data_IF_591399180146
#
_entry.id   IF_591399180146
#
_cell.length_a   1.000
_cell.length_b   1.000
_cell.length_c   1.000
_cell.angle_alpha   90.00
_cell.angle_beta   90.00
_cell.angle_gamma   90.00
#
_symmetry.space_group_name_H-M   'P 1'
#
loop_
_entity.id
_entity.type
_entity.pdbx_description
1 polymer ?
#
# COMPACT_ATOMS: atom_id res chain seq x y z
N UNK A 1 97.08 26.91 -7.46
CA UNK A 1 95.95 27.82 -7.05
C UNK A 1 95.10 27.30 -8.23
N UNK A 2 95.28 27.19 -9.57
CA UNK A 2 94.24 26.51 -10.37
C UNK A 2 93.51 25.55 -10.13
N UNK A 3 94.00 24.68 -9.81
CA UNK A 3 94.04 23.03 -9.24
C UNK A 3 92.63 23.23 -8.21
N UNK A 4 92.47 24.04 -7.37
CA UNK A 4 91.81 23.64 -5.69
C UNK A 4 90.59 24.09 -6.02
N UNK A 5 90.46 25.28 -7.32
CA UNK A 5 89.29 26.04 -7.59
C UNK A 5 88.13 25.12 -8.52
N UNK A 6 89.08 23.88 -9.32
CA UNK A 6 88.37 23.51 -10.31
C UNK A 6 87.92 22.00 -9.19
N UNK A 7 88.19 21.47 -8.43
CA UNK A 7 88.12 21.12 -7.77
C UNK A 7 86.91 21.25 -6.75
N UNK A 8 86.96 22.39 -6.38
CA UNK A 8 85.52 23.14 -5.75
C UNK A 8 84.48 23.72 -6.76
N UNK A 9 84.49 23.80 -7.47
CA UNK A 9 83.65 23.48 -8.88
C UNK A 9 82.79 22.39 -8.87
N UNK A 10 83.42 21.70 -9.24
CA UNK A 10 83.06 20.34 -9.26
C UNK A 10 82.28 19.69 -8.34
N UNK A 11 82.74 20.23 -7.23
CA UNK A 11 81.71 19.55 -5.59
C UNK A 11 80.37 20.15 -5.85
N UNK A 12 80.60 21.40 -5.90
CA UNK A 12 79.36 22.31 -6.26
C UNK A 12 78.32 21.91 -7.29
N UNK A 13 78.58 21.67 -8.49
CA UNK A 13 77.92 20.83 -9.24
C UNK A 13 77.38 19.62 -9.19
N UNK A 14 78.47 18.71 -8.80
CA UNK A 14 77.80 17.35 -8.02
C UNK A 14 76.81 17.23 -7.06
N UNK A 15 77.04 18.67 -5.69
CA UNK A 15 75.95 18.32 -4.67
C UNK A 15 74.87 19.60 -4.58
N UNK A 16 75.00 19.93 -6.17
CA UNK A 16 73.51 20.33 -7.18
C UNK A 16 72.41 19.78 -7.66
N UNK A 17 73.21 18.46 -8.32
CA UNK A 17 72.40 17.77 -8.84
C UNK A 17 71.90 16.52 -7.78
N UNK A 18 72.85 16.48 -6.97
CA UNK A 18 72.21 15.99 -6.13
C UNK A 18 71.32 15.97 -5.11
N UNK A 19 71.19 17.74 -4.61
CA UNK A 19 69.75 18.21 -3.97
C UNK A 19 68.99 18.25 -5.35
N UNK A 20 68.95 18.40 -6.49
CA UNK A 20 68.23 18.58 -8.20
C UNK A 20 67.47 17.08 -7.37
N UNK A 21 68.26 16.19 -7.87
CA UNK A 21 67.49 14.68 -8.20
C UNK A 21 66.89 14.39 -6.76
N UNK A 22 67.31 14.72 -5.31
CA UNK A 22 66.93 14.80 -4.03
C UNK A 22 65.06 15.36 -4.00
N UNK A 23 65.04 16.49 -4.59
CA UNK A 23 64.08 17.35 -4.61
C UNK A 23 63.24 16.62 -5.86
N UNK A 24 63.75 15.75 -6.87
CA UNK A 24 62.74 15.89 -7.88
C UNK A 24 62.06 14.58 -7.86
N UNK A 25 62.99 13.73 -6.87
CA UNK A 25 62.62 11.99 -5.81
C UNK A 25 61.01 12.21 -4.84
N UNK A 26 61.74 13.43 -3.89
CA UNK A 26 60.97 13.91 -2.86
C UNK A 26 59.37 14.50 -3.42
N UNK A 27 59.85 15.17 -4.89
CA UNK A 27 58.26 15.71 -5.24
C UNK A 27 57.37 14.93 -5.72
N UNK A 28 58.37 13.77 -6.53
CA UNK A 28 57.79 12.68 -7.20
C UNK A 28 57.38 11.30 -6.49
N UNK A 29 57.84 10.85 -5.08
CA UNK A 29 57.22 10.08 -3.80
C UNK A 29 56.37 10.96 -2.91
N UNK A 30 55.05 11.55 -3.39
CA UNK A 30 54.42 12.33 -2.74
C UNK A 30 53.49 11.17 -3.07
N UNK A 31 52.55 10.50 -2.20
CA UNK A 31 52.04 9.35 -2.37
C UNK A 31 49.99 9.76 -3.06
N UNK A 32 50.17 9.69 -3.62
CA UNK A 32 49.12 10.20 -4.77
C UNK A 32 48.12 9.85 -4.00
N UNK A 33 47.21 10.36 -2.50
CA UNK A 33 46.11 9.95 -1.83
C UNK A 33 45.04 9.24 -2.75
N UNK A 34 45.09 8.32 -3.06
CA UNK A 34 43.87 7.75 -3.48
C UNK A 34 42.27 7.85 -2.71
N UNK A 35 42.64 8.89 -1.67
CA UNK A 35 41.45 9.11 -1.10
C UNK A 35 41.03 10.25 -1.49
N UNK A 36 39.41 10.12 -1.90
CA UNK A 36 38.25 11.31 -2.23
C UNK A 36 38.05 11.84 -1.03
N UNK A 37 38.33 12.98 -0.45
CA UNK A 37 37.28 13.84 0.88
C UNK A 37 35.99 14.24 0.37
N UNK A 38 35.28 14.27 0.47
CA UNK A 38 34.14 15.08 0.56
C UNK A 38 33.46 15.50 1.83
N UNK A 39 32.55 16.62 1.31
CA UNK A 39 32.06 17.11 2.83
C UNK A 39 30.53 17.48 2.40
N UNK A 40 29.79 17.07 3.44
CA UNK A 40 28.41 17.06 2.93
C UNK A 40 27.30 17.35 4.59
N UNK A 41 26.19 17.02 4.77
CA UNK A 41 25.55 17.29 5.77
C UNK A 41 24.57 15.82 5.55
N UNK A 42 24.38 15.34 6.82
CA UNK A 42 23.27 13.82 6.99
C UNK A 42 22.04 14.34 6.63
N UNK A 43 21.30 13.37 5.86
CA UNK A 43 20.07 13.65 4.98
C UNK A 43 18.86 12.54 5.74
N UNK A 44 18.06 13.02 5.93
CA UNK A 44 17.03 11.19 6.11
C UNK A 44 15.74 11.55 5.59
N UNK A 45 14.50 10.22 5.05
CA UNK A 45 13.64 10.06 4.34
C UNK A 45 12.60 10.55 5.51
N UNK A 46 11.98 11.32 5.29
CA UNK A 46 10.68 11.60 6.09
C UNK A 46 9.34 11.25 5.48
N UNK A 47 8.64 10.52 6.48
CA UNK A 47 7.20 10.49 5.33
C UNK A 47 6.26 10.85 6.84
N UNK A 48 5.14 11.63 6.13
CA UNK A 48 4.28 12.39 6.74
C UNK A 48 2.76 11.64 6.46
N UNK A 49 2.57 10.75 7.38
CA UNK A 49 1.44 10.26 7.32
C UNK A 49 -0.02 11.01 7.41
N UNK A 50 -0.97 10.86 7.30
CA UNK A 50 -2.43 12.07 7.30
C UNK A 50 -3.57 10.50 6.89
N UNK A 51 -4.55 10.80 7.44
CA UNK A 51 -6.06 10.11 7.51
C UNK A 51 -6.64 10.42 6.36
N UNK A 52 -7.09 9.29 5.73
CA UNK A 52 -7.54 9.23 4.42
C UNK A 52 -9.12 9.98 4.06
N UNK A 53 -9.47 10.96 5.60
CA UNK A 53 -10.94 11.26 5.23
C UNK A 53 -11.05 12.72 6.11
N UNK A 54 -11.73 13.43 6.74
CA UNK A 54 -12.07 14.27 7.45
C UNK A 54 -12.21 14.13 8.46
N UNK A 55 -12.01 14.83 9.67
CA UNK A 55 -12.78 14.84 11.12
C UNK A 55 -11.64 15.26 11.54
N UNK A 56 -12.35 15.47 13.13
CA UNK A 56 -11.40 16.04 14.75
C UNK A 56 -10.74 14.92 14.87
N UNK A 57 -9.55 15.27 14.94
CA UNK A 57 -8.49 14.38 15.88
C UNK A 57 -8.62 14.14 17.16
N UNK A 58 -9.32 12.94 17.68
CA UNK A 58 -9.66 12.52 18.80
C UNK A 58 -8.16 12.24 19.75
N UNK A 59 -7.51 11.55 19.63
CA UNK A 59 -6.57 11.23 19.99
C UNK A 59 -5.06 11.33 19.53
N UNK A 60 -4.11 11.44 19.94
CA UNK A 60 -2.80 11.53 19.58
C UNK A 60 -1.86 10.21 20.24
N UNK A 61 -1.15 9.35 19.92
CA UNK A 61 -0.63 8.63 21.12
C UNK A 61 0.43 8.27 20.95
N UNK A 62 1.58 9.24 20.27
CA UNK A 62 2.70 8.61 20.17
C UNK A 62 3.32 10.49 20.20
N UNK A 63 4.17 11.10 20.99
CA UNK A 63 4.83 11.89 21.21
C UNK A 63 6.04 12.56 20.49
N UNK A 64 6.88 13.34 20.39
CA UNK A 64 7.81 13.57 19.42
C UNK A 64 8.99 13.28 20.14
N UNK A 65 10.12 12.63 19.18
CA UNK A 65 11.11 11.99 19.74
C UNK A 65 10.94 10.55 20.17
N UNK A 66 10.00 10.07 20.16
CA UNK A 66 9.35 9.02 20.35
C UNK A 66 9.44 7.74 18.72
N UNK A 67 10.03 6.31 19.25
CA UNK A 67 10.20 5.46 18.16
C UNK A 67 8.65 4.96 17.89
N UNK A 68 8.16 4.35 16.50
CA UNK A 68 7.15 4.03 15.94
C UNK A 68 7.89 2.88 14.82
N UNK A 69 7.08 1.80 14.91
CA UNK A 69 6.84 0.77 14.49
C UNK A 69 6.35 0.69 13.16
N UNK A 70 6.74 -0.23 11.72
CA UNK A 70 5.59 -0.04 10.50
C UNK A 70 4.32 -0.60 11.26
N UNK A 71 2.96 0.29 10.85
CA UNK A 71 1.47 -0.82 11.78
C UNK A 71 1.38 -0.12 13.43
N UNK A 72 2.40 -0.01 13.44
CA UNK A 72 1.76 1.18 15.10
C UNK A 72 0.91 1.82 15.07
N UNK A 73 -0.08 1.93 15.92
CA UNK A 73 -1.23 3.05 15.79
C UNK A 73 -0.86 4.30 16.54
N UNK A 74 -0.86 5.42 15.84
CA UNK A 74 -0.30 7.15 16.01
C UNK A 74 -0.96 7.98 16.47
N UNK A 75 -2.60 7.46 15.97
CA UNK A 75 -3.43 9.11 16.34
C UNK A 75 -4.69 8.10 15.98
N UNK A 76 -5.97 8.88 16.11
CA UNK A 76 -7.46 8.70 15.99
C UNK A 76 -7.71 9.54 15.68
N UNK A 77 -8.93 9.66 15.17
CA UNK A 77 -10.04 10.56 14.49
C UNK A 77 -11.47 9.85 15.16
N UNK A 78 -12.07 10.73 15.48
CA UNK A 78 -13.10 10.56 16.38
C UNK A 78 -13.98 9.36 15.28
N UNK A 79 -14.62 8.68 15.96
CA UNK A 79 -14.86 7.44 14.72
C UNK A 79 -16.49 7.02 14.87
N UNK A 80 -17.48 7.80 15.96
CA UNK A 80 -18.72 7.53 16.66
C UNK A 80 -19.49 7.27 14.62
N UNK A 81 -19.21 8.51 14.02
CA UNK A 81 -19.91 8.53 12.93
C UNK A 81 -19.53 7.40 11.68
N UNK A 82 -18.41 6.90 11.58
CA UNK A 82 -17.85 6.10 11.14
C UNK A 82 -18.67 4.83 11.21
N UNK A 83 -18.66 4.56 12.92
CA UNK A 83 -19.26 3.26 13.40
C UNK A 83 -20.75 3.38 13.10
N UNK A 84 -21.64 3.89 13.05
CA UNK A 84 -22.60 4.67 12.67
C UNK A 84 -23.06 4.33 10.92
N UNK A 85 -22.13 4.65 10.53
CA UNK A 85 -22.48 4.32 8.85
C UNK A 85 -22.75 2.55 9.22
N UNK A 86 -21.10 1.94 9.37
CA UNK A 86 -21.09 0.55 9.45
C UNK A 86 -22.33 -0.34 9.61
N UNK A 87 -22.54 0.31 10.86
CA UNK A 87 -23.84 -0.66 11.67
C UNK A 87 -25.04 -0.72 10.45
N UNK A 88 -25.50 0.74 10.25
CA UNK A 88 -26.16 0.47 9.16
C UNK A 88 -26.17 0.13 7.91
N UNK A 89 -25.39 0.39 7.48
CA UNK A 89 -25.01 -0.80 6.20
C UNK A 89 -24.71 -2.49 6.84
N UNK A 90 -24.44 -2.94 7.55
CA UNK A 90 -24.04 -3.85 7.88
C UNK A 90 -25.87 -4.27 8.17
N UNK A 91 -27.11 -3.81 8.59
CA UNK A 91 -28.23 -4.20 8.97
C UNK A 91 -28.72 -4.25 7.72
N UNK A 92 -28.53 -2.91 6.65
CA UNK A 92 -28.87 -3.09 5.07
C UNK A 92 -28.67 -4.54 4.72
N UNK A 93 -27.60 -4.97 4.98
CA UNK A 93 -27.25 -5.94 4.27
C UNK A 93 -27.50 -7.46 5.16
N UNK A 94 -27.87 -7.52 5.94
CA UNK A 94 -28.55 -8.38 6.85
C UNK A 94 -30.35 -8.35 6.73
N UNK A 95 -30.76 -7.48 6.31
CA UNK A 95 -32.15 -7.19 5.80
C UNK A 95 -32.32 -7.63 4.32
N UNK A 96 -31.06 -7.37 3.54
CA UNK A 96 -31.06 -8.27 2.30
C UNK A 96 -30.80 -9.54 2.09
N UNK A 97 -30.11 -10.09 2.88
CA UNK A 97 -29.91 -11.73 3.03
C UNK A 97 -31.16 -12.38 3.34
N UNK A 98 -31.87 -11.60 4.55
CA UNK A 98 -33.29 -12.36 4.83
C UNK A 98 -34.04 -12.23 3.82
N UNK A 99 -34.00 -11.40 2.69
CA UNK A 99 -35.29 -11.27 1.91
C UNK A 99 -34.70 -12.69 0.61
N UNK A 100 -33.69 -12.38 0.39
CA UNK A 100 -32.91 -13.54 0.09
C UNK A 100 -33.10 -15.29 0.06
N UNK A 101 -33.60 -15.10 1.29
CA UNK A 101 -33.46 -16.40 1.86
C UNK A 101 -34.77 -17.03 1.83
N UNK A 102 -35.57 -15.60 2.02
CA UNK A 102 -37.24 -15.97 1.92
C UNK A 102 -37.66 -16.60 0.36
N UNK A 103 -36.94 -15.92 -0.23
CA UNK A 103 -37.16 -16.35 -1.85
C UNK A 103 -36.13 -17.96 -1.87
N UNK A 104 -35.02 -18.07 -1.82
CA UNK A 104 -34.57 -19.25 -1.46
C UNK A 104 -35.39 -20.94 -1.25
N UNK A 105 -36.11 -20.09 0.03
CA UNK A 105 -36.84 -21.51 0.76
C UNK A 105 -38.26 -21.43 -0.20
N UNK A 106 -38.42 -20.64 -0.98
CA UNK A 106 -39.72 -20.48 -1.39
C UNK A 106 -41.29 -20.51 -1.02
N UNK A 107 -42.09 -20.82 -1.42
CA UNK A 107 -43.32 -21.16 -0.75
C UNK A 107 -43.57 -21.74 0.91
N UNK A 108 -44.07 -21.23 1.90
CA UNK A 108 -44.01 -22.13 2.93
C UNK A 108 -44.75 -23.81 3.29
N UNK A 109 -44.41 -24.92 3.75
CA UNK A 109 -45.02 -26.22 3.48
C UNK A 109 -46.69 -25.82 3.74
N UNK A 110 -47.05 -25.34 4.20
CA UNK A 110 -48.61 -25.36 4.86
C UNK A 110 -48.69 -24.35 3.61
N UNK A 111 -48.73 -23.75 2.82
CA UNK A 111 -49.19 -22.76 1.85
C UNK A 111 -49.35 -24.18 0.18
N UNK A 112 -48.15 -24.59 0.23
CA UNK A 112 -48.60 -25.78 -0.66
C UNK A 112 -49.30 -26.89 -0.04
N UNK A 113 -49.18 -26.99 1.20
CA UNK A 113 -50.31 -28.39 1.47
C UNK A 113 -52.05 -27.64 1.33
N UNK A 114 -52.32 -26.40 1.99
CA UNK A 114 -53.07 -25.52 1.77
C UNK A 114 -53.75 -25.91 -0.26
N UNK A 115 -53.04 -25.08 -0.79
CA UNK A 115 -53.20 -25.31 -2.71
C UNK A 115 -53.71 -26.49 -2.81
N UNK A 116 -52.90 -27.89 -2.51
CA UNK A 116 -52.98 -28.89 -2.41
C UNK A 116 -54.53 -29.62 -2.56
N UNK A 117 -54.75 -29.31 -1.42
CA UNK A 117 -56.08 -29.86 -0.33
C UNK A 117 -57.31 -29.32 -1.76
N UNK A 118 -57.21 -27.83 -1.70
CA UNK A 118 -57.98 -27.25 -2.53
C UNK A 118 -57.84 -27.73 -3.91
N UNK A 119 -56.89 -28.28 -4.66
CA UNK A 119 -56.90 -28.50 -5.94
C UNK A 119 -57.96 -30.28 -5.99
N UNK A 120 -57.03 -30.73 -4.54
CA UNK A 120 -57.58 -32.23 -4.48
C UNK A 120 -59.30 -32.39 -4.34
N UNK A 121 -59.75 -31.47 -3.79
CA UNK A 121 -61.44 -30.67 -3.74
C UNK A 121 -61.99 -30.93 -4.39
N UNK A 122 -61.86 -30.27 -5.43
CA UNK A 122 -61.82 -29.65 -7.33
C UNK A 122 -61.80 -30.79 -7.99
N UNK A 123 -60.93 -31.52 -7.65
CA UNK A 123 -60.81 -32.93 -8.37
C UNK A 123 -62.40 -33.67 -8.08
N UNK A 124 -62.43 -33.91 -6.95
CA UNK A 124 -63.41 -34.59 -6.46
C UNK A 124 -64.41 -33.85 -7.24
N UNK A 125 -65.16 -32.78 -7.07
CA UNK A 125 -66.33 -32.38 -7.75
C UNK A 125 -65.60 -32.60 -9.08
N UNK A 126 -65.25 -32.17 -9.94
CA UNK A 126 -65.49 -32.74 -11.58
C UNK A 126 -65.46 -34.00 -11.93
N UNK A 127 -64.91 -35.41 -10.66
CA UNK A 127 -65.39 -36.34 -10.76
C UNK A 127 -66.24 -37.05 -10.79
N UNK A 128 -67.30 -36.11 -9.75
CA UNK A 128 -68.41 -36.69 -9.77
C UNK A 128 -69.31 -36.29 -10.64
N UNK A 129 -69.25 -34.78 -11.73
CA UNK A 129 -69.29 -34.27 -12.46
C UNK A 129 -69.65 -34.98 -13.64
N UNK A 130 -68.12 -35.95 -14.15
CA UNK A 130 -68.08 -36.88 -15.11
C UNK A 130 -69.04 -37.89 -14.96
N UNK A 131 -69.13 -38.16 -13.59
CA UNK A 131 -69.80 -39.39 -13.02
C UNK A 131 -71.31 -39.33 -13.76
N UNK A 132 -72.19 -38.11 -13.31
CA UNK A 132 -73.18 -37.89 -13.45
C UNK A 132 -73.47 -37.53 -15.11
N UNK A 133 -72.49 -37.18 -15.51
CA UNK A 133 -73.01 -36.61 -17.16
C UNK A 133 -72.73 -38.48 -17.79
N UNK A 134 -72.23 -39.33 -17.06
CA UNK A 134 -71.80 -40.73 -18.14
C UNK A 134 -73.14 -41.26 -17.53
N UNK A 135 -74.27 -41.40 -16.52
CA UNK A 135 -75.02 -41.73 -16.34
C UNK A 135 -76.13 -41.25 -16.99
N UNK A 136 -76.18 -39.80 -17.23
CA UNK A 136 -76.95 -38.80 -18.01
C UNK A 136 -77.57 -39.21 -19.41
N UNK A 137 -75.99 -39.77 -19.86
CA UNK A 137 -76.16 -40.69 -21.09
C UNK A 137 -76.42 -42.00 -21.16
N UNK A 138 -76.32 -42.43 -20.35
CA UNK A 138 -77.05 -43.82 -20.36
C UNK A 138 -78.23 -43.84 -20.03
N UNK A 139 -79.07 -42.95 -19.33
CA UNK A 139 -80.41 -42.68 -19.32
C UNK A 139 -81.16 -42.45 -20.81
N UNK A 140 -80.73 -41.85 -21.41
CA UNK A 140 -81.23 -41.37 -23.04
C UNK A 140 -81.86 -42.31 -23.97
N UNK A 141 -81.32 -43.03 -24.29
CA UNK A 141 -81.84 -44.35 -24.77
C UNK A 141 -82.69 -45.02 -24.21
N UNK A 142 -83.01 -44.93 -22.94
CA UNK A 142 -84.29 -45.72 -21.86
C UNK A 142 -85.67 -44.33 -22.07
N UNK A 143 -85.42 -43.35 -22.70
CA UNK A 143 -86.23 -41.69 -22.47
C UNK A 143 -86.13 -41.52 -21.34
N UNK A 144 -85.42 -41.84 -20.00
CA UNK A 144 -85.27 -41.20 -18.67
C UNK A 144 -84.84 -39.90 -18.75
N UNK A 145 -83.92 -39.51 -19.67
CA UNK A 145 -83.09 -38.15 -19.51
C UNK A 145 -83.40 -37.67 -20.51
N UNK A 146 -83.49 -36.34 -21.08
CA UNK A 146 -83.73 -35.14 -21.50
C UNK A 146 -82.19 -34.62 -22.44
N UNK A 147 -82.60 -33.98 -24.08
CA UNK A 147 -81.31 -33.80 -24.55
C UNK A 147 -80.65 -32.80 -23.68
N UNK A 148 -81.83 -31.82 -23.36
CA UNK A 148 -81.29 -30.78 -22.17
C UNK A 148 -80.15 -31.67 -21.15
N UNK A 149 -81.09 -32.50 -20.46
CA UNK A 149 -80.47 -32.75 -19.07
C UNK A 149 -79.02 -33.15 -19.44
N UNK A 150 -78.51 -33.76 -20.86
CA UNK A 150 -77.28 -33.84 -21.08
C UNK A 150 -76.37 -32.71 -21.42
N UNK A 151 -76.76 -31.69 -22.33
CA UNK A 151 -76.30 -30.55 -22.21
C UNK A 151 -75.88 -29.53 -20.73
N UNK A 152 -76.99 -30.03 -19.80
CA UNK A 152 -76.72 -29.17 -18.42
C UNK A 152 -75.43 -30.05 -18.15
N UNK A 153 -75.59 -31.41 -17.77
CA UNK A 153 -74.64 -32.40 -16.79
C UNK A 153 -73.08 -31.86 -17.60
N UNK A 154 -73.24 -32.03 -18.99
CA UNK A 154 -72.04 -31.49 -20.46
C UNK A 154 -71.41 -30.01 -19.63
N UNK A 155 -72.16 -29.15 -19.32
CA UNK A 155 -71.84 -27.64 -19.06
C UNK A 155 -70.80 -27.67 -17.91
N UNK A 156 -71.67 -28.84 -16.68
CA UNK A 156 -71.03 -29.07 -15.31
C UNK A 156 -69.96 -29.65 -15.46
N UNK A 157 -69.29 -30.41 -16.32
CA UNK A 157 -68.23 -31.04 -16.60
C UNK A 157 -67.19 -30.07 -16.75
N UNK A 158 -68.04 -29.56 -17.82
CA UNK A 158 -66.93 -28.47 -18.38
C UNK A 158 -66.79 -27.24 -17.25
N UNK A 159 -67.30 -27.42 -16.43
CA UNK A 159 -66.86 -25.91 -15.52
C UNK A 159 -66.02 -26.48 -14.48
N UNK A 160 -66.51 -27.49 -13.83
CA UNK A 160 -65.86 -28.24 -12.76
C UNK A 160 -64.37 -28.47 -13.35
N UNK A 161 -64.29 -29.10 -14.17
CA UNK A 161 -62.96 -29.56 -15.16
C UNK A 161 -61.93 -27.66 -15.14
N UNK A 162 -62.60 -26.60 -15.50
CA UNK A 162 -61.99 -25.30 -15.57
C UNK A 162 -61.49 -24.91 -14.10
N UNK A 163 -62.37 -24.88 -12.92
CA UNK A 163 -61.94 -24.99 -11.33
C UNK A 163 -60.81 -25.87 -10.88
N UNK A 164 -61.32 -26.99 -11.61
CA UNK A 164 -59.98 -27.58 -10.96
C UNK A 164 -58.67 -27.97 -12.30
N UNK A 165 -58.62 -27.60 -13.14
CA UNK A 165 -57.75 -27.02 -13.82
C UNK A 165 -56.69 -25.64 -13.10
N UNK A 166 -57.74 -24.65 -12.92
CA UNK A 166 -57.26 -23.46 -12.70
C UNK A 166 -56.49 -23.69 -11.07
N UNK A 167 -56.93 -24.63 -10.07
CA UNK A 167 -56.79 -24.79 -8.54
C UNK A 167 -55.19 -25.90 -9.30
N UNK A 168 -55.11 -26.34 -10.07
CA UNK A 168 -53.96 -26.89 -10.38
C UNK A 168 -53.10 -26.19 -10.94
N UNK A 169 -52.79 -25.33 -11.61
CA UNK A 169 -52.46 -24.53 -11.87
C UNK A 169 -51.60 -23.79 -10.72
N UNK A 170 -52.28 -23.28 -9.86
CA UNK A 170 -51.81 -22.73 -8.38
C UNK A 170 -51.38 -23.08 -7.25
N UNK A 171 -51.82 -24.82 -7.16
CA UNK A 171 -51.03 -25.43 -6.20
C UNK A 171 -49.19 -25.84 -7.37
N UNK A 172 -49.09 -25.52 -8.89
CA UNK A 172 -48.41 -25.69 -9.42
C UNK A 172 -46.94 -24.89 -9.20
N UNK A 173 -47.95 -23.42 -9.20
CA UNK A 173 -47.01 -22.25 -9.21
C UNK A 173 -46.73 -22.44 -7.20
N UNK A 174 -47.19 -22.91 -6.08
CA UNK A 174 -47.03 -22.77 -4.72
C UNK A 174 -45.62 -23.70 -4.55
N UNK A 175 -45.71 -25.05 -5.51
CA UNK A 175 -44.48 -26.11 -5.33
C UNK A 175 -43.42 -25.57 -6.59
N UNK A 176 -43.29 -24.55 -7.45
CA UNK A 176 -42.64 -24.12 -8.17
C UNK A 176 -42.00 -23.12 -7.46
N UNK A 177 -42.81 -22.12 -6.54
CA UNK A 177 -41.61 -21.23 -5.65
C UNK A 177 -41.70 -19.82 -6.67
N UNK A 178 -40.96 -19.01 -6.54
CA UNK A 178 -40.18 -18.01 -6.41
C UNK A 178 -39.79 -17.96 -7.91
N UNK A 179 -39.86 -16.74 -8.87
CA UNK A 179 -38.92 -17.31 -10.01
C UNK A 179 -37.71 -16.74 -10.15
N UNK A 180 -36.53 -17.56 -10.96
CA UNK A 180 -35.23 -17.80 -10.77
C UNK A 180 -34.56 -16.42 -10.88
N UNK A 181 -34.97 -15.43 -11.87
CA UNK A 181 -34.85 -14.27 -12.42
C UNK A 181 -35.02 -13.09 -10.82
N UNK A 182 -36.13 -13.40 -9.80
CA UNK A 182 -36.27 -13.04 -8.27
C UNK A 182 -34.98 -13.30 -7.61
N UNK A 183 -34.90 -14.15 -7.67
CA UNK A 183 -33.77 -15.13 -6.98
C UNK A 183 -32.33 -14.74 -7.07
N UNK A 184 -32.07 -13.99 -8.13
CA UNK A 184 -30.78 -13.71 -8.86
C UNK A 184 -30.77 -12.21 -8.71
N UNK A 185 -31.88 -11.64 -8.66
CA UNK A 185 -31.94 -9.94 -8.34
C UNK A 185 -31.46 -10.08 -6.93
N UNK A 186 -32.94 -10.72 -6.11
CA UNK A 186 -32.29 -10.71 -4.61
C UNK A 186 -30.51 -11.08 -4.04
N UNK A 187 -30.05 -11.94 -5.02
CA UNK A 187 -28.86 -12.42 -4.11
C UNK A 187 -27.78 -10.92 -4.81
N UNK A 188 -27.54 -10.58 -6.08
CA UNK A 188 -27.26 -9.36 -6.47
C UNK A 188 -27.08 -8.29 -5.41
N UNK A 189 -28.75 -7.82 -5.00
CA UNK A 189 -28.89 -6.82 -3.98
C UNK A 189 -28.27 -7.10 -2.51
N UNK A 190 -28.22 -8.48 -2.48
CA UNK A 190 -27.40 -8.64 -0.89
C UNK A 190 -25.76 -8.57 -1.36
N UNK A 191 -25.30 -8.77 -2.69
CA UNK A 191 -24.26 -8.89 -2.33
C UNK A 191 -23.09 -7.85 -2.44
N UNK A 192 -24.47 -6.40 -3.26
CA UNK A 192 -23.87 -4.74 -3.47
C UNK A 192 -23.87 -4.48 -1.82
N UNK A 193 -24.67 -4.66 -1.22
CA UNK A 193 -24.81 -4.44 0.32
C UNK A 193 -23.84 -4.45 1.57
N UNK A 194 -23.61 -5.82 0.55
CA UNK A 194 -21.97 -6.33 1.02
C UNK A 194 -20.70 -5.37 1.47
N UNK A 195 -20.56 -5.82 0.12
CA UNK A 195 -20.16 -4.20 -0.39
C UNK A 195 -19.65 -2.90 0.19
N UNK A 196 -20.84 -2.61 -0.01
CA UNK A 196 -20.89 -1.01 1.08
C UNK A 196 -20.78 -0.94 2.25
N UNK A 197 -20.61 -2.92 3.22
CA UNK A 197 -20.81 -2.37 4.47
C UNK A 197 -19.39 -2.59 4.46
N UNK A 198 -18.35 -3.58 3.54
CA UNK A 198 -17.13 -3.36 3.43
C UNK A 198 -16.70 -1.98 3.17
N UNK A 199 -17.08 -1.48 2.63
CA UNK A 199 -16.36 -0.14 2.25
C UNK A 199 -16.84 0.82 3.83
N UNK A 200 -17.39 1.13 3.91
CA UNK A 200 -18.07 1.59 5.46
C UNK A 200 -17.01 0.87 6.42
N UNK A 201 -16.39 0.16 6.70
CA UNK A 201 -15.71 -1.00 7.55
C UNK A 201 -14.54 -0.39 7.17
N UNK A 202 -13.90 -0.01 6.34
CA UNK A 202 -12.92 0.35 5.64
C UNK A 202 -12.78 1.94 6.03
N UNK A 203 -13.16 3.10 5.97
CA UNK A 203 -13.82 4.06 6.24
C UNK A 203 -13.27 4.10 7.95
N UNK A 204 -14.21 3.61 8.59
CA UNK A 204 -14.07 2.95 10.27
C UNK A 204 -12.43 2.93 10.14
N UNK A 205 -12.17 1.28 9.81
CA UNK A 205 -10.49 1.42 9.95
C UNK A 205 -9.54 2.72 9.73
N UNK A 206 -9.55 3.31 9.00
CA UNK A 206 -8.60 4.64 8.52
C UNK A 206 -9.13 6.09 9.51
N UNK A 207 -10.03 5.58 10.19
CA UNK A 207 -9.90 6.61 11.25
C UNK A 207 -9.09 6.74 12.38
N UNK A 208 -8.11 4.96 12.24
CA UNK A 208 -7.13 4.68 12.81
C UNK A 208 -5.54 4.82 12.00
N UNK A 209 -5.27 6.14 12.46
CA UNK A 209 -3.56 5.98 11.20
C UNK A 209 -2.44 5.67 12.08
N UNK A 210 -1.68 4.77 11.40
CA UNK A 210 -1.16 4.24 11.65
C UNK A 210 0.05 4.32 10.91
N UNK A 211 1.36 4.21 11.55
CA UNK A 211 2.49 4.24 10.79
C UNK A 211 3.28 3.29 9.80
N UNK A 212 3.37 4.53 8.55
CA UNK A 212 3.76 3.62 7.04
C UNK A 212 5.27 2.84 7.18
N UNK A 213 5.90 2.99 8.29
CA UNK A 213 7.45 2.83 8.51
C UNK A 213 7.68 2.61 9.56
N UNK A 214 9.24 1.91 9.92
CA UNK A 214 9.86 2.29 11.63
C UNK A 214 10.44 3.39 11.57
N UNK A 215 10.00 4.36 12.30
CA UNK A 215 11.05 5.47 12.89
C UNK A 215 10.98 6.46 14.14
N UNK A 216 11.27 7.81 13.94
CA UNK A 216 11.20 8.46 14.99
C UNK A 216 10.43 9.63 14.67
N UNK A 217 9.20 10.07 15.34
CA UNK A 217 8.48 11.01 15.44
C UNK A 217 9.54 12.21 15.75
N UNK A 218 9.52 12.98 14.23
CA UNK A 218 10.56 14.43 14.66
C UNK A 218 9.06 15.23 14.75
N UNK A 219 8.46 15.75 14.46
CA UNK A 219 7.10 16.86 14.51
C UNK A 219 5.60 16.28 14.45
N UNK A 220 4.85 16.58 15.36
CA UNK A 220 3.53 16.90 15.34
C UNK A 220 2.65 18.25 14.75
N UNK A 221 2.55 17.70 13.52
CA UNK A 221 1.55 18.88 12.98
C UNK A 221 0.15 19.27 13.51
N UNK A 222 -0.52 18.53 13.94
CA UNK A 222 -1.95 18.30 14.20
C UNK A 222 -2.51 18.05 15.31
N UNK A 223 -2.94 18.80 16.28
CA UNK A 223 -3.38 18.55 17.98
C UNK A 223 -4.80 17.99 18.20
N UNK A 224 -5.04 17.34 19.13
CA UNK A 224 -6.23 16.39 19.69
C UNK A 224 -7.45 17.89 19.53
N UNK A 225 -8.54 17.65 18.77
CA UNK A 225 -9.71 18.46 18.09
C UNK A 225 -9.35 19.29 16.90
N UNK A 226 -8.10 19.32 16.29
CA UNK A 226 -8.34 19.85 14.84
C UNK A 226 -9.09 18.64 14.19
N UNK A 227 -9.38 19.65 13.06
CA UNK A 227 -10.04 18.97 12.06
C UNK A 227 -8.44 18.35 10.97
N UNK A 228 -8.38 16.94 10.99
CA UNK A 228 -7.87 16.63 10.09
C UNK A 228 -8.13 16.28 9.09
N UNK A 229 -7.54 16.19 7.48
CA UNK A 229 -8.22 15.77 6.02
C UNK A 229 -7.06 14.88 5.26
N UNK A 230 -7.11 14.04 4.04
CA UNK A 230 -6.27 13.92 3.11
C UNK A 230 -4.70 14.84 2.80
N UNK A 231 -5.12 16.08 3.18
CA UNK A 231 -4.05 17.22 2.33
C UNK A 231 -3.15 17.66 3.59
N UNK A 232 -3.69 17.36 4.78
CA UNK A 232 -3.19 17.55 6.17
C UNK A 232 -2.35 16.59 6.76
N UNK A 233 -0.99 16.61 6.70
CA UNK A 233 -0.33 15.94 7.74
C UNK A 233 -0.32 15.92 9.08
N UNK A 234 -0.31 14.32 9.75
CA UNK A 234 -0.44 14.61 11.27
C UNK A 234 0.46 14.47 11.62
N UNK A 235 2.04 13.57 11.39
CA UNK A 235 3.42 13.92 12.00
C UNK A 235 4.18 13.79 10.92
N UNK A 236 5.49 14.02 11.31
CA UNK A 236 6.73 13.84 10.58
C UNK A 236 7.34 12.72 11.07
N UNK A 237 7.57 11.72 10.48
CA UNK A 237 7.97 10.25 10.78
C UNK A 237 9.73 10.62 10.17
N UNK A 238 10.78 10.13 10.58
CA UNK A 238 11.99 10.35 10.44
C UNK A 238 12.35 8.88 9.84
N UNK A 239 12.89 8.68 9.07
CA UNK A 239 13.36 7.21 9.00
C UNK A 239 14.97 7.05 8.94
N UNK A 240 14.92 6.39 10.20
CA UNK A 240 16.46 6.49 10.40
C UNK A 240 17.52 5.92 10.10
N UNK A 241 17.13 5.14 9.24
CA UNK A 241 18.00 3.65 8.67
C UNK A 241 17.17 3.05 7.85
N UNK A 242 17.95 3.21 6.08
CA UNK A 242 18.86 3.96 6.26
C UNK A 242 18.91 5.42 5.82
N UNK A 243 20.03 6.33 6.27
CA UNK A 243 19.91 7.52 6.15
C UNK A 243 21.23 7.41 4.81
N UNK A 244 21.53 8.89 4.71
CA UNK A 244 22.28 9.28 3.34
C UNK A 244 23.29 10.63 3.91
N UNK A 245 24.35 10.78 3.84
CA UNK A 245 25.09 12.17 3.46
C UNK A 245 24.87 13.15 2.19
N UNK A 246 24.34 13.66 1.89
CA UNK A 246 24.38 14.57 0.84
C UNK A 246 25.92 15.47 0.48
N UNK A 247 26.83 14.93 -0.56
CA UNK A 247 27.49 15.80 -0.44
C UNK A 247 28.05 16.19 -2.00
N UNK A 248 28.82 16.68 -2.29
CA UNK A 248 29.25 17.53 -3.91
C UNK A 248 30.40 17.05 -3.98
N UNK A 249 30.71 16.49 -5.34
CA UNK A 249 31.64 16.04 -6.14
C UNK A 249 32.02 17.19 -7.13
N UNK A 250 33.68 17.82 -7.09
CA UNK A 250 33.89 18.16 -8.51
C UNK A 250 33.19 17.76 -10.06
N UNK A 251 33.31 18.04 -11.17
CA UNK A 251 33.43 16.96 -12.07
C UNK A 251 34.44 16.66 -12.61
N UNK A 252 35.29 17.09 -12.09
CA UNK A 252 36.87 16.20 -12.65
C UNK A 252 37.49 14.94 -12.08
N UNK A 253 36.71 15.07 -10.87
CA UNK A 253 36.60 13.92 -9.66
C UNK A 253 35.50 12.74 -10.18
N UNK A 254 34.44 13.11 -10.49
CA UNK A 254 33.32 12.21 -11.31
C UNK A 254 33.36 10.77 -11.80
N UNK A 255 34.58 10.63 -12.88
CA UNK A 255 34.86 9.55 -13.18
C UNK A 255 35.62 8.53 -12.32
N UNK A 256 36.04 8.64 -11.32
CA UNK A 256 36.62 7.90 -10.31
C UNK A 256 35.54 7.54 -9.40
N UNK A 257 34.52 7.84 -9.40
CA UNK A 257 33.52 6.92 -8.34
C UNK A 257 32.33 6.52 -9.19
N UNK A 258 31.81 5.49 -8.57
CA UNK A 258 30.18 4.58 -9.68
C UNK A 258 29.76 4.23 -8.35
N UNK A 259 28.56 4.34 -8.67
CA UNK A 259 27.27 3.46 -7.85
C UNK A 259 28.06 2.20 -6.88
N UNK A 260 27.94 1.80 -5.31
CA UNK A 260 28.62 0.54 -4.72
C UNK A 260 30.04 1.37 -4.41
N UNK A 261 30.20 2.40 -4.71
CA UNK A 261 31.56 2.47 -3.95
C UNK A 261 31.81 2.89 -2.60
N UNK A 262 32.71 1.66 -1.87
CA UNK A 262 32.44 1.84 -0.51
C UNK A 262 33.12 3.55 -0.14
N UNK A 263 32.89 3.68 1.27
CA UNK A 263 33.21 4.92 1.76
C UNK A 263 32.75 4.77 3.02
N UNK A 264 33.52 6.27 3.70
CA UNK A 264 33.64 5.78 5.38
C UNK A 264 33.19 7.28 5.35
N UNK A 265 32.37 7.41 6.58
CA UNK A 265 31.58 9.20 7.11
C UNK A 265 31.94 8.97 8.18
N UNK A 266 32.58 10.31 8.56
CA UNK A 266 32.81 10.27 9.86
C UNK A 266 32.07 12.06 10.18
N UNK A 267 32.07 12.68 11.58
CA UNK A 267 31.48 13.66 12.32
C UNK A 267 31.65 13.97 13.44
N UNK A 268 32.08 15.13 13.33
CA UNK A 268 32.86 15.94 14.36
C UNK A 268 32.01 15.69 15.93
N UNK A 269 31.15 15.09 16.10
CA UNK A 269 30.36 14.82 17.09
C UNK A 269 30.66 13.61 17.69
N UNK A 270 31.34 12.94 16.45
CA UNK A 270 31.65 11.36 17.40
C UNK A 270 33.30 11.42 16.64
N UNK A 271 34.00 12.07 17.48
CA UNK A 271 35.55 12.06 17.08
C UNK A 271 36.00 10.16 17.01
N UNK A 272 36.88 9.80 16.02
CA UNK A 272 37.03 9.03 15.78
C UNK A 272 36.39 7.32 15.47
N UNK A 273 35.14 8.21 15.46
CA UNK A 273 34.01 6.77 14.70
C UNK A 273 33.93 6.99 13.28
N UNK A 274 33.80 5.80 12.67
CA UNK A 274 34.21 5.54 11.39
C UNK A 274 32.68 4.75 10.99
N UNK A 275 31.69 5.14 9.87
CA UNK A 275 30.31 4.69 10.06
C UNK A 275 30.87 4.35 8.30
N UNK A 276 30.76 3.05 8.03
CA UNK A 276 30.52 2.39 6.94
C UNK A 276 29.40 2.65 6.13
N UNK A 277 29.83 3.19 4.91
CA UNK A 277 29.25 3.14 3.88
C UNK A 277 28.95 3.10 2.42
N UNK A 278 28.47 3.68 1.17
CA UNK A 278 28.64 3.50 -0.06
C UNK A 278 28.13 4.87 -0.58
N UNK A 279 28.51 4.56 -2.26
CA UNK A 279 27.97 5.86 -2.91
C UNK A 279 26.39 5.27 -3.09
N UNK A 280 25.77 5.57 -3.41
CA UNK A 280 24.44 5.15 -3.55
C UNK A 280 23.34 6.21 -4.71
N UNK A 281 23.89 7.33 -5.05
CA UNK A 281 23.25 7.64 -6.06
C UNK A 281 24.31 9.13 -6.50
N UNK A 282 24.21 9.48 -7.79
CA UNK A 282 24.91 10.66 -8.30
C UNK A 282 23.83 10.96 -9.12
N UNK A 283 23.96 12.73 -9.01
CA UNK A 283 22.87 13.39 -9.97
C UNK A 283 23.35 13.05 -11.20
N UNK A 284 22.84 13.40 -12.14
CA UNK A 284 22.96 13.25 -13.77
C UNK A 284 23.04 14.67 -14.20
N UNK A 285 22.65 15.88 -13.35
CA UNK A 285 22.64 17.34 -12.98
C UNK A 285 23.83 17.61 -12.60
N UNK A 286 24.12 19.09 -13.02
CA UNK A 286 25.34 19.51 -12.63
C UNK A 286 24.18 20.57 -12.14
N UNK A 287 25.26 21.41 -10.65
CA UNK A 287 24.68 21.98 -9.50
C UNK A 287 25.69 23.55 -9.96
N UNK A 288 25.28 24.66 -9.68
CA UNK A 288 26.24 25.22 -9.21
C UNK A 288 26.42 25.26 -7.39
N UNK A 289 28.11 25.54 -7.02
CA UNK A 289 27.92 25.40 -5.44
C UNK A 289 26.37 26.69 -5.10
N UNK A 290 25.90 25.60 -4.40
CA UNK A 290 25.30 27.20 -3.18
C UNK A 290 25.57 28.02 -2.08
N UNK A 291 26.93 28.99 -2.82
CA UNK A 291 27.46 30.16 -2.04
C UNK A 291 27.44 31.24 -2.63
N UNK A 292 26.84 31.98 -2.43
CA UNK A 292 26.78 33.39 -1.97
C UNK A 292 28.37 33.91 -1.83
N UNK A 293 29.67 33.14 -3.13
CA UNK A 293 30.92 33.46 -2.89
C UNK A 293 31.25 35.09 -3.73
N UNK A 294 31.97 35.72 -2.96
CA UNK A 294 32.46 37.03 -3.68
C UNK A 294 33.29 36.71 -4.91
N UNK A 295 34.10 35.75 -4.74
CA UNK A 295 35.44 35.72 -6.26
C UNK A 295 34.85 34.69 -7.74
N UNK A 296 35.30 35.38 -8.39
CA UNK A 296 34.75 34.55 -9.47
C UNK A 296 35.59 33.21 -9.96
N UNK A 297 36.50 32.88 -9.56
CA UNK A 297 37.31 31.75 -9.52
C UNK A 297 36.57 30.70 -8.76
N UNK A 298 35.86 30.75 -7.39
CA UNK A 298 35.00 29.94 -6.80
C UNK A 298 33.28 30.06 -7.43
N UNK A 299 32.64 30.79 -8.60
CA UNK A 299 31.31 30.55 -8.77
C UNK A 299 31.60 29.91 -10.52
N UNK A 300 32.76 29.12 -11.37
CA UNK A 300 32.46 28.37 -12.25
C UNK A 300 32.84 27.02 -12.14
N UNK A 301 32.74 26.51 -10.47
CA UNK A 301 33.20 25.15 -10.47
C UNK A 301 31.79 23.95 -10.38
N UNK A 302 31.43 23.97 -11.51
CA UNK A 302 30.05 22.58 -11.71
C UNK A 302 30.56 21.46 -10.67
N UNK A 303 29.95 21.02 -9.85
CA UNK A 303 29.65 19.83 -8.74
C UNK A 303 28.43 19.09 -9.18
N UNK A 304 28.66 17.94 -8.76
CA UNK A 304 27.84 17.21 -8.80
C UNK A 304 26.76 16.13 -7.45
N UNK A 305 25.89 16.18 -7.17
CA UNK A 305 25.16 15.87 -6.27
C UNK A 305 25.36 14.45 -5.65
N UNK A 306 26.08 14.06 -4.94
CA UNK A 306 25.89 12.55 -4.56
C UNK A 306 25.34 12.30 -2.96
N UNK A 307 24.91 10.62 -2.93
CA UNK A 307 23.93 10.57 -1.91
C UNK A 307 25.14 9.14 -1.66
N UNK A 308 25.48 9.84 -0.44
CA UNK A 308 26.20 8.46 0.41
C UNK A 308 25.20 7.59 1.27
N UNK A 309 24.78 6.94 1.32
CA UNK A 309 24.45 5.73 2.02
C UNK A 309 24.77 5.13 3.23
N UNK A 310 24.42 5.00 4.46
CA UNK A 310 24.85 4.80 5.45
C UNK A 310 23.78 3.79 6.70
N UNK A 311 23.98 2.72 7.13
CA UNK A 311 23.00 2.37 8.42
C UNK A 311 23.35 2.93 9.27
N UNK A 312 22.50 3.16 10.16
CA UNK A 312 22.54 4.30 11.26
C UNK A 312 22.22 3.09 12.41
N UNK A 313 22.46 2.06 12.45
CA UNK A 313 22.45 0.83 13.61
C UNK A 313 22.83 1.59 15.09
N UNK A 314 23.48 2.69 15.33
CA UNK A 314 23.43 3.24 16.89
C UNK A 314 22.86 4.05 16.75
N UNK A 315 22.39 4.77 15.74
CA UNK A 315 21.25 6.14 15.64
C UNK A 315 22.04 7.13 16.54
N UNK A 316 22.75 7.90 16.13
CA UNK A 316 24.33 8.44 16.25
C UNK A 316 24.32 9.71 15.17
N UNK A 317 23.91 9.06 13.95
CA UNK A 317 23.73 10.16 13.12
C UNK A 317 22.17 10.86 13.18
N UNK A 318 21.71 12.38 13.01
CA UNK A 318 21.27 13.04 13.10
C UNK A 318 20.34 13.98 11.91
N UNK A 319 20.04 14.31 11.35
CA UNK A 319 20.01 15.22 10.05
C UNK A 319 20.04 16.11 10.42
N UNK A 320 20.75 16.56 9.53
CA UNK A 320 21.30 18.23 9.56
C UNK A 320 22.90 18.39 9.55
N UNK A 321 23.47 17.08 10.24
CA UNK A 321 24.73 16.76 10.86
C UNK A 321 25.66 17.12 9.84
N UNK A 322 27.03 17.91 9.91
CA UNK A 322 27.95 17.57 9.11
C UNK A 322 29.09 16.51 9.35
N UNK A 323 29.01 15.96 7.86
CA UNK A 323 29.86 14.68 7.74
C UNK A 323 30.95 14.87 6.72
N UNK A 324 31.91 14.32 6.91
CA UNK A 324 33.07 13.90 6.29
C UNK A 324 33.08 12.90 5.66
N UNK A 325 33.07 12.48 4.23
CA UNK A 325 33.28 11.65 3.97
C UNK A 325 34.23 10.82 2.79
N UNK A 326 34.80 10.56 3.33
CA UNK A 326 36.93 9.56 2.91
C UNK A 326 36.36 8.76 1.53
N UNK A 327 36.17 8.65 0.39
CA UNK A 327 36.13 7.47 -0.62
C UNK A 327 37.51 6.71 -1.25
N UNK A 328 37.43 5.72 -0.80
CA UNK A 328 38.59 5.15 -1.61
C UNK A 328 38.60 4.70 -2.60
N UNK A 329 39.12 5.17 -3.37
CA UNK A 329 39.23 5.12 -5.46
C UNK A 329 39.97 3.59 -5.70
N UNK A 330 40.88 3.39 -4.74
CA UNK A 330 41.42 1.59 -5.11
C UNK A 330 41.04 0.98 -5.10
N UNK A 331 39.72 0.87 -4.51
CA UNK A 331 38.44 -0.27 -4.67
C UNK A 331 37.42 0.45 -5.72
N UNK A 332 37.99 0.07 -6.85
CA UNK A 332 36.57 0.29 -7.73
C UNK A 332 35.46 -0.94 -7.77
N UNK A 333 34.37 0.03 -7.42
CA UNK A 333 33.48 -1.30 -7.22
C UNK A 333 33.09 -2.61 -8.50
N UNK A 334 33.00 -3.32 -8.25
CA UNK A 334 33.09 -4.55 -9.13
C UNK A 334 31.86 -3.88 -10.11
N UNK A 335 32.32 -3.62 -11.38
CA UNK A 335 31.19 -3.37 -11.93
C UNK A 335 30.01 -4.48 -12.35
N UNK A 336 29.06 -4.78 -12.30
CA UNK A 336 28.18 -5.65 -12.41
C UNK A 336 27.07 -5.90 -11.18
N UNK A 337 26.29 -5.01 -10.61
CA UNK A 337 24.93 -5.44 -10.45
C UNK A 337 24.23 -4.34 -10.86
N UNK A 338 23.28 -4.43 -11.27
CA UNK A 338 22.02 -3.46 -11.98
C UNK A 338 21.18 -3.01 -10.68
N UNK A 339 20.96 -2.11 -11.41
CA UNK A 339 20.52 -0.73 -10.49
C UNK A 339 18.63 -1.60 -9.88
N UNK A 340 18.83 -1.69 -8.75
CA UNK A 340 17.63 -1.84 -8.06
C UNK A 340 17.95 -1.68 -6.32
N UNK A 341 17.03 -0.97 -5.25
CA UNK A 341 17.26 -0.56 -4.03
C UNK A 341 18.23 -1.32 -3.37
N UNK A 342 19.75 -1.56 -3.36
CA UNK A 342 20.55 -2.02 -2.64
C UNK A 342 20.36 -1.62 -1.39
N UNK A 343 19.51 -0.63 -0.76
CA UNK A 343 19.59 -0.70 1.05
C UNK A 343 19.36 -1.86 1.56
N UNK A 344 18.78 -2.24 1.32
CA UNK A 344 18.05 -3.30 1.78
C UNK A 344 19.31 -4.78 2.18
N UNK A 345 20.02 -4.57 0.81
CA UNK A 345 21.18 -5.75 1.06
C UNK A 345 22.27 -5.59 1.94
N UNK A 346 22.59 -4.15 2.39
CA UNK A 346 23.48 -3.33 2.48
C UNK A 346 23.34 -3.86 4.42
N UNK A 347 22.36 -2.89 4.61
CA UNK A 347 21.80 -2.95 6.00
C UNK A 347 21.36 -4.35 6.84
N UNK A 348 21.22 -5.49 5.79
CA UNK A 348 20.53 -6.64 6.53
C UNK A 348 21.74 -7.78 6.56
N UNK A 349 23.49 -7.68 6.04
CA UNK A 349 24.33 -8.88 5.82
C UNK A 349 25.12 -8.72 6.90
N UNK A 350 25.32 -7.95 7.42
CA UNK A 350 26.53 -7.29 8.89
C UNK A 350 25.73 -7.82 9.83
N UNK A 351 25.28 -8.91 10.32
CA UNK A 351 25.31 -9.24 12.11
C UNK A 351 27.36 -9.15 12.13
N UNK A 352 27.88 -8.62 12.76
CA UNK A 352 28.71 -8.10 13.90
C UNK A 352 30.14 -9.33 13.77
N UNK A 353 31.04 -8.56 13.29
CA UNK A 353 32.56 -8.90 13.78
C UNK A 353 32.79 -8.34 14.57
N UNK A 354 32.87 -8.60 16.26
CA UNK A 354 33.47 -7.60 17.21
C UNK A 354 35.05 -7.85 16.79
N UNK A 355 35.68 -6.87 16.90
CA UNK A 355 36.55 -6.88 17.36
C UNK A 355 37.12 -5.30 18.12
#
# INVERSE_FOLDING_TARGET
>A
MKARRRFIALTAVASLGLAGALLYWWVRSRPVTNVLTLYGNVDIWEVQPAFNDNGPVSRMLVVEGERVRKGELIARMDDLRYAARLAAATHTAANLRAVLLRLTHGSRPQEIAQAKATMDGLRAVYRNAEINYARTLALIPQGIASIQDRDDARAQVRAADANYQAALQTYSLAVAGPRREDIIAARNAYAAALAAAAVAARELADTRLRSPANGVVEDRILEPGDMASPATPVYTIALTSPLWVRAYIPERDLGRIAPGTPAQIMTDSYPGRRYRGWVGYISPTAEFTPKTVETPELRTQLVYQVRIYACNFRRELRLGMPATVHIDLSRHAAAGSGGGPATARWCGAHHVTRE
#
